data_IF_876656591628
#
_entry.id   IF_876656591628
#
_cell.length_a   1.000
_cell.length_b   1.000
_cell.length_c   1.000
_cell.angle_alpha   90.00
_cell.angle_beta   90.00
_cell.angle_gamma   90.00
#
_symmetry.space_group_name_H-M   'P 1'
#
loop_
_entity.id
_entity.type
_entity.pdbx_description
1 polymer ?
#
# COMPACT_ATOMS: atom_id res chain seq x y z
N UNK A 1 -61.37 60.72 -12.78
CA UNK A 1 -60.09 61.06 -12.79
C UNK A 1 -60.18 60.49 -11.75
N UNK A 2 -59.33 59.07 -12.34
CA UNK A 2 -59.18 57.96 -11.02
C UNK A 2 -57.73 57.77 -11.20
N UNK A 3 -57.27 58.34 -9.69
CA UNK A 3 -55.28 58.08 -9.49
C UNK A 3 -55.05 56.71 -9.44
N UNK A 4 -54.16 55.90 -9.94
CA UNK A 4 -53.78 54.78 -9.58
C UNK A 4 -52.22 55.05 -8.22
N UNK A 5 -51.94 54.07 -7.20
CA UNK A 5 -51.08 54.50 -6.44
C UNK A 5 -49.54 53.50 -7.40
N UNK A 6 -48.77 54.51 -7.47
CA UNK A 6 -47.65 53.33 -7.80
C UNK A 6 -46.58 52.55 -6.43
N UNK A 7 -46.83 51.30 -7.21
CA UNK A 7 -46.16 50.61 -6.21
C UNK A 7 -44.66 50.74 -6.31
N UNK A 8 -44.09 50.67 -5.21
CA UNK A 8 -42.27 50.87 -5.10
C UNK A 8 -41.97 49.45 -4.46
N UNK A 9 -41.24 48.39 -6.12
CA UNK A 9 -40.72 47.36 -5.70
C UNK A 9 -38.76 47.89 -4.94
N UNK A 10 -38.98 47.77 -3.58
CA UNK A 10 -37.67 47.40 -3.41
C UNK A 10 -36.99 46.33 -3.75
N UNK A 11 -35.98 46.15 -4.44
CA UNK A 11 -35.04 44.91 -4.86
C UNK A 11 -33.88 44.80 -3.60
N UNK A 12 -34.52 43.96 -2.55
CA UNK A 12 -33.42 43.70 -1.60
C UNK A 12 -32.39 42.91 -2.16
N UNK A 13 -31.03 43.58 -2.10
CA UNK A 13 -29.70 42.40 -3.45
C UNK A 13 -29.07 42.03 -2.12
N UNK A 14 -29.62 40.44 -2.38
CA UNK A 14 -28.71 39.36 -1.12
C UNK A 14 -27.81 38.85 -1.32
N UNK A 15 -26.18 39.81 -0.73
CA UNK A 15 -25.11 38.91 -1.05
C UNK A 15 -24.72 37.85 -0.61
N UNK A 16 -24.97 36.64 -1.42
CA UNK A 16 -24.24 35.44 -0.65
C UNK A 16 -22.74 35.82 -0.75
N UNK A 17 -22.32 35.77 0.30
CA UNK A 17 -20.53 35.21 0.98
C UNK A 17 -20.60 34.22 0.59
N UNK A 18 -20.22 33.86 -0.75
CA UNK A 18 -19.18 32.73 -0.52
C UNK A 18 -18.08 32.56 -0.18
N UNK A 19 -18.30 31.96 1.05
CA UNK A 19 -16.98 31.58 2.04
C UNK A 19 -15.96 30.59 1.32
N UNK A 20 -15.30 30.84 0.74
CA UNK A 20 -14.23 29.79 0.02
C UNK A 20 -13.45 28.94 1.21
N UNK A 21 -13.66 28.05 1.39
CA UNK A 21 -12.96 27.06 2.53
C UNK A 21 -11.89 26.86 1.96
N UNK A 22 -10.57 27.65 1.84
CA UNK A 22 -9.16 27.14 1.00
C UNK A 22 -8.81 26.02 2.00
N UNK A 23 -8.94 24.82 1.17
CA UNK A 23 -8.59 23.74 1.33
C UNK A 23 -6.71 24.01 1.62
N UNK A 24 -6.60 23.68 3.07
CA UNK A 24 -4.89 23.46 3.10
C UNK A 24 -4.25 22.63 2.63
N UNK A 25 -3.58 22.68 1.49
CA UNK A 25 -2.89 21.70 0.87
C UNK A 25 -2.02 20.91 2.01
N UNK A 26 -1.74 19.92 2.86
CA UNK A 26 -0.81 19.89 3.46
C UNK A 26 0.02 19.53 2.69
N UNK A 27 1.12 20.44 2.90
CA UNK A 27 2.81 20.26 2.49
C UNK A 27 3.46 19.21 3.15
N UNK A 28 3.59 18.35 2.16
CA UNK A 28 4.56 17.29 3.01
C UNK A 28 6.03 17.73 3.71
N UNK A 29 6.27 17.52 5.03
CA UNK A 29 7.43 17.61 5.62
C UNK A 29 8.19 16.23 5.05
N UNK A 30 9.63 17.11 4.69
CA UNK A 30 10.49 16.60 4.21
C UNK A 30 11.70 16.42 5.43
N UNK A 31 11.84 15.07 5.69
CA UNK A 31 13.14 14.54 6.81
C UNK A 31 14.42 13.77 6.33
N UNK A 32 15.16 14.47 6.09
CA UNK A 32 16.33 14.02 5.52
C UNK A 32 17.20 13.78 7.06
N UNK A 33 16.71 14.10 8.28
CA UNK A 33 17.50 12.79 9.06
C UNK A 33 17.37 11.49 9.11
N UNK A 34 16.26 10.52 8.34
CA UNK A 34 16.08 9.33 7.95
C UNK A 34 17.08 8.75 7.29
N UNK A 35 17.92 10.04 6.51
CA UNK A 35 19.04 9.27 5.72
C UNK A 35 20.29 8.02 6.42
N UNK A 36 20.38 8.45 7.67
CA UNK A 36 21.34 7.88 8.12
C UNK A 36 20.90 6.61 8.62
N UNK A 37 19.92 5.94 8.19
CA UNK A 37 19.01 4.45 8.72
C UNK A 37 19.52 3.86 6.98
N UNK A 38 19.03 4.32 6.29
CA UNK A 38 19.71 3.75 4.98
C UNK A 38 21.17 3.85 4.61
N UNK A 39 22.35 4.68 4.88
CA UNK A 39 23.45 4.75 4.94
C UNK A 39 23.97 3.54 5.38
N UNK A 40 23.31 3.54 7.06
CA UNK A 40 23.64 2.67 7.81
C UNK A 40 23.85 1.34 7.49
N UNK A 41 23.05 0.48 6.56
CA UNK A 41 22.69 -0.26 5.31
C UNK A 41 23.30 -0.58 4.29
N UNK A 42 24.06 0.69 3.88
CA UNK A 42 24.75 1.15 2.51
C UNK A 42 23.61 0.82 1.13
N UNK A 43 22.68 1.01 1.23
CA UNK A 43 21.41 0.85 0.59
C UNK A 43 20.50 2.54 0.48
N UNK A 44 20.27 2.86 -0.75
CA UNK A 44 19.47 4.09 -0.97
C UNK A 44 18.08 3.50 -1.21
N UNK A 45 17.32 4.89 -0.28
CA UNK A 45 16.13 4.27 -0.48
C UNK A 45 15.13 5.81 0.08
N UNK A 46 13.76 5.57 0.26
CA UNK A 46 13.07 6.57 0.52
C UNK A 46 11.62 5.74 1.49
N UNK A 47 11.34 6.81 2.33
CA UNK A 47 9.94 6.96 3.55
C UNK A 47 9.06 7.46 3.10
N UNK A 48 8.10 7.66 3.31
CA UNK A 48 7.19 8.06 3.62
C UNK A 48 5.88 7.62 4.52
N UNK A 49 5.08 8.51 5.05
CA UNK A 49 4.50 8.48 6.74
C UNK A 49 3.33 9.40 6.39
N UNK A 50 1.99 8.86 6.93
CA UNK A 50 0.87 9.52 6.96
C UNK A 50 0.55 9.61 8.42
N UNK A 51 0.24 10.68 8.94
CA UNK A 51 -0.45 10.43 10.59
C UNK A 51 -1.74 10.77 10.19
N UNK A 52 -2.37 9.82 10.41
CA UNK A 52 -4.31 9.77 9.72
C UNK A 52 -4.64 10.75 11.02
N UNK A 53 -4.58 11.22 12.06
CA UNK A 53 -4.63 11.52 12.94
C UNK A 53 -5.17 13.36 12.61
N UNK A 54 -3.96 14.23 12.19
CA UNK A 54 -3.61 15.34 11.71
C UNK A 54 -3.10 15.44 10.05
N UNK A 55 -3.49 14.66 9.60
CA UNK A 55 -3.24 14.44 7.86
C UNK A 55 -2.01 14.90 7.73
N UNK A 56 -1.18 14.83 8.33
CA UNK A 56 0.52 15.10 7.88
C UNK A 56 1.46 14.01 7.36
N UNK A 57 1.87 14.40 6.25
CA UNK A 57 2.76 13.38 5.65
C UNK A 57 4.17 13.99 5.65
N UNK A 58 4.79 12.68 6.56
CA UNK A 58 6.47 13.03 6.44
C UNK A 58 7.40 12.28 5.40
N UNK A 59 8.45 12.77 4.65
CA UNK A 59 9.03 12.09 3.44
C UNK A 59 10.70 12.16 3.63
N UNK A 60 11.13 11.03 3.78
CA UNK A 60 12.38 11.22 2.98
C UNK A 60 12.97 10.87 1.67
N UNK A 61 13.24 11.14 0.96
CA UNK A 61 13.82 11.18 -0.45
C UNK A 61 11.86 11.12 -1.33
N UNK A 62 12.09 12.30 -1.42
CA UNK A 62 11.00 12.88 -2.44
C UNK A 62 10.67 12.28 -3.84
N UNK A 63 12.27 12.39 -4.53
CA UNK A 63 12.43 11.72 -6.28
C UNK A 63 12.10 10.41 -6.17
N UNK A 64 12.70 9.68 -5.05
CA UNK A 64 12.38 8.30 -5.29
C UNK A 64 10.70 8.23 -4.72
N UNK A 65 10.06 9.01 -3.63
CA UNK A 65 8.62 8.50 -3.16
C UNK A 65 7.73 8.63 -4.05
N UNK A 66 8.24 9.00 -5.53
CA UNK A 66 7.10 9.52 -6.11
C UNK A 66 7.37 8.93 -7.66
N UNK A 67 8.37 8.09 -7.46
CA UNK A 67 8.88 7.49 -8.70
C UNK A 67 8.71 5.84 -9.03
N UNK A 68 7.57 5.24 -10.11
CA UNK A 68 7.02 3.98 -10.33
C UNK A 68 8.26 3.08 -10.03
N UNK A 69 8.14 1.94 -9.48
CA UNK A 69 8.85 0.78 -9.76
C UNK A 69 8.14 -0.27 -9.88
N UNK A 70 8.79 -1.53 -10.17
CA UNK A 70 8.17 -2.57 -10.18
C UNK A 70 7.52 -3.29 -8.44
N UNK A 71 5.66 -3.52 -8.01
CA UNK A 71 5.31 -3.36 -7.29
C UNK A 71 5.98 -5.24 -6.06
N UNK A 72 6.52 -6.34 -7.13
CA UNK A 72 6.61 -7.17 -6.56
C UNK A 72 5.51 -7.62 -5.49
N UNK A 73 5.86 -8.49 -4.66
CA UNK A 73 5.08 -9.03 -3.32
C UNK A 73 4.28 -8.08 -2.72
N UNK A 74 4.08 -7.11 -2.54
CA UNK A 74 3.41 -5.83 -1.97
C UNK A 74 1.60 -6.27 -2.99
N UNK A 75 2.44 -6.69 -4.06
CA UNK A 75 0.58 -6.89 -5.24
C UNK A 75 -0.13 -7.60 -4.57
N UNK A 76 0.49 -8.53 -4.01
CA UNK A 76 -0.25 -9.70 -3.44
C UNK A 76 -1.59 -9.07 -2.55
N UNK A 77 -1.80 -7.61 -1.88
CA UNK A 77 -2.47 -6.82 -1.17
C UNK A 77 -3.81 -6.83 -2.33
N UNK A 78 -3.47 -6.50 -2.96
CA UNK A 78 -4.33 -6.30 -4.80
C UNK A 78 -4.90 -7.22 -5.11
N UNK A 79 -3.94 -8.43 -5.15
CA UNK A 79 -4.26 -9.57 -5.89
C UNK A 79 -5.36 -10.46 -4.80
N UNK A 80 -4.77 -10.47 -3.42
CA UNK A 80 -6.06 -11.24 -2.69
C UNK A 80 -7.13 -10.66 -2.64
N UNK A 81 -7.29 -9.07 -2.16
CA UNK A 81 -8.78 -8.35 -2.78
C UNK A 81 -9.42 -8.80 -3.52
N UNK A 82 -9.15 -8.66 -5.19
CA UNK A 82 -9.37 -9.03 -6.29
C UNK A 82 -9.92 -10.80 -6.18
N UNK A 83 -8.83 -11.68 -5.68
CA UNK A 83 -9.06 -13.32 -5.65
C UNK A 83 -10.76 -13.27 -4.95
N UNK A 84 -10.51 -12.81 -3.53
CA UNK A 84 -11.68 -12.93 -2.91
C UNK A 84 -12.94 -11.93 -3.24
N UNK A 85 -12.57 -11.23 -4.08
CA UNK A 85 -13.78 -10.08 -4.44
C UNK A 85 -14.62 -11.30 -5.94
N UNK A 86 -13.75 -12.17 -6.50
CA UNK A 86 -14.03 -12.45 -7.88
C UNK A 86 -15.00 -13.80 -7.61
N UNK A 87 -14.45 -14.29 -6.25
CA UNK A 87 -14.70 -15.75 -6.16
C UNK A 87 -13.30 -16.76 -6.42
N UNK A 88 -12.60 -16.12 -6.87
CA UNK A 88 -11.23 -17.01 -7.39
C UNK A 88 -10.74 -17.97 -6.17
N UNK A 89 -10.86 -16.80 -4.81
CA UNK A 89 -10.57 -17.73 -3.72
C UNK A 89 -11.65 -17.25 -3.05
N UNK A 90 -12.31 -18.61 -2.06
CA UNK A 90 -13.37 -18.42 -1.65
C UNK A 90 -13.92 -17.95 -0.28
N UNK A 91 -12.73 -18.27 0.65
CA UNK A 91 -12.32 -17.30 1.74
C UNK A 91 -10.72 -17.42 1.92
N UNK A 92 -10.32 -17.21 3.26
CA UNK A 92 -8.81 -16.76 3.44
C UNK A 92 -8.14 -18.25 4.27
N UNK A 93 -9.28 -18.82 4.16
CA UNK A 93 -8.56 -20.58 4.85
C UNK A 93 -8.62 -21.56 3.20
N UNK A 94 -9.07 -20.97 2.60
CA UNK A 94 -9.29 -22.02 1.10
C UNK A 94 -7.91 -21.88 0.27
N UNK A 95 -7.65 -23.48 0.56
CA UNK A 95 -6.18 -24.52 0.29
C UNK A 95 -6.41 -24.12 -0.86
N UNK A 96 -5.30 -23.81 -1.78
CA UNK A 96 -4.34 -24.32 -2.89
C UNK A 96 -3.54 -25.52 -3.09
N UNK A 97 -3.85 -26.74 -3.31
CA UNK A 97 -2.99 -27.80 -3.80
C UNK A 97 -1.08 -26.96 -4.40
N UNK A 98 -0.89 -27.71 -3.24
CA UNK A 98 0.99 -27.62 -4.18
C UNK A 98 0.92 -28.62 -5.51
N UNK A 99 1.68 -27.55 -6.56
CA UNK A 99 2.01 -27.94 -7.87
C UNK A 99 3.01 -29.48 -7.92
N UNK A 100 3.30 -29.60 -6.86
CA UNK A 100 4.46 -31.26 -6.96
C UNK A 100 5.97 -30.47 -7.51
N UNK A 101 5.94 -29.41 -7.75
CA UNK A 101 7.68 -28.54 -8.20
C UNK A 101 8.36 -27.79 -6.62
N UNK A 102 9.15 -28.08 -6.38
CA UNK A 102 10.41 -28.08 -5.58
C UNK A 102 10.69 -26.57 -5.87
N UNK A 103 10.80 -26.08 -4.86
CA UNK A 103 11.20 -24.48 -5.27
C UNK A 103 12.55 -24.28 -4.04
N UNK A 104 13.16 -23.46 -4.13
CA UNK A 104 14.48 -23.15 -3.22
C UNK A 104 13.78 -22.51 -1.71
N UNK A 105 12.93 -22.09 -1.68
CA UNK A 105 12.24 -21.53 -0.32
C UNK A 105 11.31 -22.47 0.13
N UNK A 106 11.97 -23.40 1.23
CA UNK A 106 10.92 -24.54 1.81
C UNK A 106 9.57 -24.50 1.88
N UNK A 107 9.59 -23.19 2.51
CA UNK A 107 8.11 -22.74 2.91
C UNK A 107 6.61 -22.64 2.18
N UNK A 108 7.34 -23.23 0.41
CA UNK A 108 6.47 -22.58 -0.58
C UNK A 108 6.14 -24.65 -1.23
N UNK A 109 6.71 -25.12 -0.55
CA UNK A 109 6.02 -26.63 -1.67
C UNK A 109 5.88 -27.32 0.10
N UNK A 110 4.46 -26.89 -0.46
CA UNK A 110 2.96 -26.95 0.44
C UNK A 110 1.90 -26.56 0.02
N UNK A 111 0.56 -27.13 0.33
CA UNK A 111 -0.23 -26.78 -0.02
C UNK A 111 -0.65 -26.04 1.08
N UNK A 112 -1.37 -24.67 0.76
CA UNK A 112 -1.73 -23.73 1.93
C UNK A 112 -2.72 -22.79 1.43
N UNK A 113 -3.34 -22.16 3.31
CA UNK A 113 -4.33 -21.17 2.32
C UNK A 113 -3.81 -19.55 2.16
N UNK A 114 -4.46 -18.86 1.71
CA UNK A 114 -3.93 -17.31 1.31
C UNK A 114 -3.39 -16.94 2.85
N UNK A 115 -3.95 -17.04 4.34
CA UNK A 115 -3.32 -16.68 5.30
C UNK A 115 -1.98 -16.81 4.96
N UNK A 116 -1.18 -18.26 5.08
CA UNK A 116 -0.02 -18.72 5.21
C UNK A 116 0.65 -18.44 4.24
N UNK A 117 0.26 -18.32 2.66
CA UNK A 117 0.87 -17.65 1.21
C UNK A 117 0.80 -16.33 1.86
N UNK A 118 0.26 -15.83 2.33
CA UNK A 118 0.67 -14.00 2.28
C UNK A 118 1.65 -13.96 3.39
N UNK A 119 1.79 -14.53 4.23
CA UNK A 119 2.80 -14.42 5.46
C UNK A 119 3.90 -14.89 5.06
N UNK A 120 4.16 -15.68 3.99
CA UNK A 120 5.58 -16.53 3.71
C UNK A 120 5.72 -16.10 2.47
N UNK A 121 4.68 -15.27 1.78
CA UNK A 121 5.20 -14.64 0.55
C UNK A 121 4.85 -15.28 -0.71
N UNK A 122 4.18 -16.50 -0.64
CA UNK A 122 4.00 -17.38 -1.20
C UNK A 122 4.22 -16.85 -2.49
N UNK A 123 5.09 -16.82 -4.15
CA UNK A 123 4.93 -16.63 -4.94
C UNK A 123 3.89 -17.76 -6.26
N UNK A 124 3.69 -19.27 -6.11
CA UNK A 124 3.21 -19.72 -7.18
C UNK A 124 2.05 -19.86 -6.53
N UNK A 125 1.31 -19.79 -5.03
CA UNK A 125 -0.12 -19.59 -4.66
C UNK A 125 -0.80 -18.28 -5.66
N UNK A 126 -0.29 -17.14 -5.67
CA UNK A 126 -0.10 -16.22 -6.11
C UNK A 126 -0.31 -15.73 -7.53
N UNK A 127 0.20 -16.80 -8.25
CA UNK A 127 0.45 -16.81 -9.47
C UNK A 127 -0.68 -17.43 -10.03
N UNK A 128 -0.98 -19.06 -9.30
CA UNK A 128 -2.27 -19.69 -9.26
C UNK A 128 -3.97 -19.27 -9.01
N UNK A 129 -3.65 -17.85 -8.08
CA UNK A 129 -4.75 -16.43 -7.58
C UNK A 129 -5.00 -15.88 -9.11
N UNK A 130 -4.09 -15.57 -9.62
CA UNK A 130 -3.93 -14.82 -10.59
C UNK A 130 -4.76 -15.39 -11.83
N UNK A 131 -4.31 -16.46 -12.39
CA UNK A 131 -4.69 -17.41 -13.51
C UNK A 131 -6.06 -17.74 -12.96
N UNK A 132 -6.48 -17.87 -11.88
CA UNK A 132 -7.93 -18.14 -11.51
C UNK A 132 -8.93 -17.10 -12.04
N UNK A 133 -8.15 -15.54 -11.47
CA UNK A 133 -8.90 -14.45 -11.59
C UNK A 133 -8.94 -14.37 -13.30
N UNK A 134 -8.21 -14.10 -13.59
CA UNK A 134 -7.96 -14.17 -15.06
C UNK A 134 -7.91 -12.83 -15.62
N UNK A 135 -7.40 -12.48 -17.01
CA UNK A 135 -6.71 -11.50 -17.82
C UNK A 135 -8.09 -10.15 -17.24
N UNK A 136 -8.92 -10.30 -18.00
CA UNK A 136 -10.03 -9.53 -18.05
C UNK A 136 -10.41 -8.91 -16.13
N UNK A 137 -10.93 -9.69 -15.88
CA UNK A 137 -10.93 -9.36 -14.07
C UNK A 137 -10.05 -8.73 -13.61
N UNK A 138 -8.48 -8.75 -13.56
CA UNK A 138 -7.59 -8.42 -13.44
C UNK A 138 -7.61 -6.98 -13.52
N UNK A 139 -7.68 -6.64 -14.59
CA UNK A 139 -7.34 -5.20 -15.46
C UNK A 139 -8.35 -4.59 -14.74
N UNK A 140 -9.75 -5.01 -14.98
CA UNK A 140 -10.98 -4.11 -14.94
C UNK A 140 -10.69 -3.38 -13.14
N UNK A 141 -10.34 -4.62 -12.43
CA UNK A 141 -10.33 -4.22 -11.19
C UNK A 141 -9.01 -3.39 -10.42
N UNK A 142 -7.64 -3.73 -11.54
CA UNK A 142 -6.24 -2.67 -11.49
C UNK A 142 -6.89 -1.48 -11.83
N UNK A 143 -7.63 -0.98 -13.26
CA UNK A 143 -7.89 -0.11 -13.44
C UNK A 143 -9.10 0.96 -12.50
N UNK A 144 -10.39 0.37 -11.97
CA UNK A 144 -11.28 0.48 -11.11
C UNK A 144 -10.60 0.94 -9.62
N UNK A 145 -9.35 0.41 -8.99
CA UNK A 145 -8.86 1.27 -7.99
C UNK A 145 -7.88 2.04 -8.40
N UNK A 146 -7.22 2.63 -9.79
CA UNK A 146 -6.52 3.37 -10.20
C UNK A 146 -4.80 2.58 -9.61
N UNK A 147 -4.42 1.51 -9.98
CA UNK A 147 -2.75 1.26 -9.34
C UNK A 147 -2.01 1.21 -10.39
N UNK A 148 -1.49 2.13 -9.83
CA UNK A 148 0.03 2.64 -10.34
C UNK A 148 -0.31 3.28 -11.88
N UNK A 149 0.72 2.50 -12.58
CA UNK A 149 0.44 2.60 -14.07
C UNK A 149 -0.36 1.57 -15.19
N UNK A 150 -1.09 0.69 -14.26
CA UNK A 150 -2.02 0.09 -14.52
C UNK A 150 -1.86 -1.41 -15.46
N UNK A 151 -0.61 -1.06 -16.19
CA UNK A 151 0.01 -1.90 -17.13
C UNK A 151 -0.10 -3.32 -16.43
N UNK A 152 -0.55 -4.36 -16.80
CA UNK A 152 -0.95 -5.68 -16.82
C UNK A 152 -0.69 -6.50 -18.10
N UNK A 153 0.49 -6.08 -18.97
CA UNK A 153 0.82 -6.81 -20.01
C UNK A 153 2.17 -7.95 -19.56
N UNK A 154 2.26 -8.81 -20.70
CA UNK A 154 2.64 -10.19 -20.12
C UNK A 154 2.20 -10.83 -19.69
N UNK A 155 2.97 -12.08 -18.95
CA UNK A 155 2.35 -12.98 -18.67
C UNK A 155 1.16 -12.88 -17.45
N UNK A 156 -0.14 -13.41 -17.24
CA UNK A 156 -0.94 -13.28 -16.00
C UNK A 156 -0.68 -13.39 -14.79
N UNK A 157 0.34 -14.38 -14.49
CA UNK A 157 0.84 -14.67 -13.54
C UNK A 157 2.11 -13.79 -12.79
N UNK A 158 2.44 -13.26 -13.68
CA UNK A 158 4.20 -12.64 -13.52
C UNK A 158 3.69 -10.96 -13.44
N UNK A 159 2.96 -10.31 -14.41
CA UNK A 159 3.30 -8.81 -14.66
C UNK A 159 3.56 -7.66 -13.43
N UNK A 160 3.31 -8.11 -12.34
CA UNK A 160 3.92 -7.50 -11.05
C UNK A 160 5.39 -8.26 -10.47
N UNK A 161 6.28 -8.74 -11.31
CA UNK A 161 7.97 -9.26 -10.93
C UNK A 161 8.22 -8.96 -12.18
N UNK A 162 8.23 -8.56 -13.49
CA UNK A 162 8.52 -8.34 -14.42
C UNK A 162 8.95 -6.68 -15.10
N UNK A 163 8.54 -5.65 -14.18
CA UNK A 163 8.61 -4.40 -14.16
C UNK A 163 7.48 -3.68 -15.12
N UNK A 164 6.66 -4.52 -15.67
CA UNK A 164 5.24 -4.18 -16.41
C UNK A 164 4.47 -3.33 -15.29
N UNK A 165 4.05 -4.09 -14.46
CA UNK A 165 3.18 -3.28 -13.57
C UNK A 165 4.08 -2.41 -12.46
N UNK A 166 3.84 -0.84 -12.12
CA UNK A 166 4.32 -0.40 -11.83
C UNK A 166 4.16 0.70 -10.91
N UNK A 167 4.20 1.07 -9.14
CA UNK A 167 3.78 2.08 -8.63
C UNK A 167 4.49 2.57 -7.84
N UNK A 168 4.24 4.03 -7.08
CA UNK A 168 5.37 4.61 -6.09
C UNK A 168 4.96 4.51 -4.81
N UNK A 169 5.82 4.70 -3.90
CA UNK A 169 5.66 4.94 -2.65
C UNK A 169 4.33 5.49 -2.03
N UNK A 170 4.57 6.83 -2.50
CA UNK A 170 2.81 8.00 -2.13
C UNK A 170 1.89 7.34 -2.79
N UNK A 171 2.05 6.13 -3.88
CA UNK A 171 0.76 5.73 -4.24
C UNK A 171 0.13 4.46 -3.63
N UNK A 172 1.15 3.77 -2.80
CA UNK A 172 0.58 2.71 -1.83
C UNK A 172 0.71 3.39 -0.44
N UNK A 173 1.33 4.40 -0.47
CA UNK A 173 0.29 5.31 1.04
C UNK A 173 -1.05 5.18 0.68
N UNK A 174 -1.90 6.18 -0.45
CA UNK A 174 -2.79 5.89 -0.51
C UNK A 174 -4.21 4.76 -0.97
N UNK A 175 -3.41 4.17 -0.79
CA UNK A 175 -4.09 2.55 -1.48
C UNK A 175 -4.14 2.01 -0.23
N UNK A 176 -3.31 2.14 0.86
CA UNK A 176 -3.32 1.41 2.36
C UNK A 176 -4.19 2.62 3.17
N UNK A 177 -4.27 3.68 3.06
CA UNK A 177 -5.29 4.07 3.72
C UNK A 177 -6.87 4.06 3.31
N UNK A 178 -6.69 3.58 1.81
CA UNK A 178 -8.11 3.10 1.57
C UNK A 178 -9.09 1.94 1.85
N UNK A 179 -7.69 1.21 2.06
CA UNK A 179 -7.74 -0.44 2.51
C UNK A 179 -8.49 -0.30 3.85
N UNK A 180 -7.70 0.52 4.45
CA UNK A 180 -7.60 0.05 6.20
C UNK A 180 -9.47 0.98 5.89
N UNK A 181 -9.71 1.71 6.08
CA UNK A 181 -11.09 2.58 6.01
C UNK A 181 -12.57 2.32 5.46
N UNK A 182 -12.19 1.60 4.53
CA UNK A 182 -13.14 0.34 3.45
C UNK A 182 -13.27 1.02 2.39
N UNK A 183 -12.76 2.14 2.08
CA UNK A 183 -13.13 3.11 1.08
C UNK A 183 -12.73 2.21 -0.54
N UNK A 184 -11.83 1.19 -0.72
CA UNK A 184 -11.95 1.06 -2.38
C UNK A 184 -12.98 0.00 -2.62
N UNK A 185 -12.98 -0.27 -4.00
CA UNK A 185 -14.44 -0.41 -4.79
C UNK A 185 -14.91 -2.08 -4.40
N UNK A 186 -14.14 -2.55 -2.66
CA UNK A 186 -14.24 -4.41 -2.78
C UNK A 186 -15.38 -4.34 -1.55
N UNK A 187 -15.98 -5.45 -1.58
CA UNK A 187 -16.87 -5.55 -0.42
C UNK A 187 -16.42 -5.23 0.87
N UNK A 188 -16.20 -5.01 1.92
CA UNK A 188 -16.00 -4.46 3.48
C UNK A 188 -15.23 -6.02 4.22
N UNK A 189 -16.21 -6.58 3.99
CA UNK A 189 -15.57 -8.05 4.55
C UNK A 189 -14.41 -8.47 3.77
N UNK A 190 -14.17 -8.59 1.98
CA UNK A 190 -12.89 -8.71 1.61
C UNK A 190 -12.12 -7.42 2.25
N UNK A 191 -11.85 -6.34 2.41
CA UNK A 191 -11.13 -5.83 2.52
C UNK A 191 -10.62 -5.86 4.19
N UNK A 192 -11.85 -6.30 5.12
CA UNK A 192 -11.29 -7.05 6.03
C UNK A 192 -10.69 -8.00 6.60
N UNK A 193 -10.74 -8.97 5.57
CA UNK A 193 -10.04 -10.08 5.43
C UNK A 193 -8.55 -10.18 4.81
N UNK A 194 -8.19 -9.05 4.03
CA UNK A 194 -7.21 -8.93 3.51
C UNK A 194 -6.39 -7.67 4.93
N UNK A 195 -6.99 -6.64 5.46
CA UNK A 195 -6.37 -6.51 6.50
C UNK A 195 -5.88 -7.16 7.81
N UNK A 196 -6.41 -8.35 8.06
CA UNK A 196 -6.56 -8.92 9.16
C UNK A 196 -5.47 -10.24 8.54
N UNK A 197 -4.88 -10.65 7.30
CA UNK A 197 -3.71 -11.15 7.18
C UNK A 197 -2.52 -10.31 6.48
N UNK A 198 -2.53 -8.99 7.09
CA UNK A 198 -1.47 -8.56 6.92
C UNK A 198 -1.41 -7.61 7.99
N UNK A 199 -1.36 -8.17 9.52
CA UNK A 199 -1.34 -8.09 10.70
C UNK A 199 0.06 -9.37 10.90
N UNK A 200 1.24 -8.51 11.77
CA UNK A 200 2.31 -9.18 11.82
C UNK A 200 2.63 -9.09 13.27
N UNK A 201 2.31 -7.88 13.82
CA UNK A 201 3.31 -7.98 15.06
C UNK A 201 1.86 -7.49 16.20
N UNK A 202 1.44 -8.47 17.59
CA UNK A 202 0.32 -7.60 18.27
C UNK A 202 0.62 -7.79 19.62
N UNK A 203 0.59 -6.95 20.25
CA UNK A 203 1.03 -6.86 21.30
C UNK A 203 0.28 -5.25 22.41
N UNK A 204 0.30 -5.12 23.63
CA UNK A 204 -0.10 -4.20 24.42
C UNK A 204 0.54 -2.74 23.94
N UNK A 205 1.30 -3.03 23.58
CA UNK A 205 1.84 -1.42 22.78
C UNK A 205 1.15 -0.81 21.68
N UNK A 206 1.43 -1.68 20.69
CA UNK A 206 1.02 -1.76 19.12
C UNK A 206 0.63 -2.85 18.43
N UNK A 207 0.36 -2.49 17.33
CA UNK A 207 -0.44 -3.25 16.11
C UNK A 207 0.48 -2.72 14.71
N UNK A 208 1.29 -3.95 14.31
CA UNK A 208 2.47 -3.59 12.93
C UNK A 208 1.27 -4.29 12.14
N UNK A 209 0.95 -4.36 10.87
CA UNK A 209 0.42 -4.72 9.86
C UNK A 209 1.21 -4.35 8.74
N UNK A 210 2.09 -5.03 7.93
CA UNK A 210 2.69 -4.81 6.60
C UNK A 210 2.63 -5.92 5.32
N UNK A 211 3.14 -5.36 4.69
CA UNK A 211 3.08 -6.98 3.34
C UNK A 211 4.65 -5.98 2.97
N UNK A 212 5.49 -6.85 2.86
CA UNK A 212 7.18 -6.99 2.07
C UNK A 212 7.13 -7.36 0.58
N UNK A 213 7.59 -6.64 0.01
CA UNK A 213 8.21 -7.14 -1.32
C UNK A 213 9.64 -7.31 -1.87
N UNK A 214 10.28 -7.89 -2.63
CA UNK A 214 11.16 -8.32 -2.84
C UNK A 214 11.51 -8.41 -4.73
N UNK A 215 12.16 -7.65 -5.81
CA UNK A 215 12.47 -7.89 -6.92
C UNK A 215 13.27 -7.01 -7.67
N UNK A 216 13.57 -7.06 -8.66
CA UNK A 216 14.69 -6.26 -9.25
C UNK A 216 14.02 -4.86 -10.16
N UNK A 217 14.71 -3.96 -10.28
CA UNK A 217 14.54 -2.81 -10.99
C UNK A 217 15.12 -3.45 -12.86
N UNK A 218 14.78 -2.27 -13.70
CA UNK A 218 15.38 -2.87 -15.04
C UNK A 218 16.72 -2.56 -15.71
N UNK A 219 17.41 -2.28 -14.33
CA UNK A 219 18.61 -2.06 -14.23
C UNK A 219 19.40 -3.34 -13.07
N UNK A 220 18.81 -4.36 -12.84
CA UNK A 220 18.91 -5.63 -12.19
C UNK A 220 19.29 -5.33 -10.83
N UNK A 221 18.90 -3.75 -10.30
CA UNK A 221 19.60 -3.27 -8.93
C UNK A 221 17.90 -4.28 -8.07
N UNK A 222 18.58 -4.92 -6.90
CA UNK A 222 17.45 -5.44 -5.79
C UNK A 222 16.78 -4.31 -5.44
N UNK A 223 14.76 -4.28 -5.19
CA UNK A 223 14.38 -3.14 -4.79
C UNK A 223 13.75 -4.44 -4.00
N UNK A 224 13.91 -3.54 -2.81
CA UNK A 224 12.58 -4.02 -1.35
C UNK A 224 11.84 -2.77 -0.88
N UNK A 225 10.53 -3.40 -1.13
CA UNK A 225 9.29 -2.54 0.21
C UNK A 225 9.04 -3.24 1.20
N UNK A 226 8.40 -2.53 1.74
CA UNK A 226 7.85 -2.70 2.72
C UNK A 226 6.76 -1.74 3.39
N UNK A 227 5.28 -1.95 3.34
CA UNK A 227 3.95 -0.85 2.53
C UNK A 227 2.95 -1.58 3.83
N UNK A 228 2.66 -0.75 5.02
CA UNK A 228 1.38 -1.32 5.76
C UNK A 228 1.35 -0.01 6.98
N UNK A 229 1.03 -0.16 7.85
CA UNK A 229 0.49 0.79 8.79
C UNK A 229 0.46 0.30 10.09
N UNK A 230 1.00 1.39 11.30
CA UNK A 230 1.09 1.15 12.81
C UNK A 230 0.38 1.56 13.73
N UNK A 231 -0.80 1.08 14.39
CA UNK A 231 -1.78 1.17 15.37
C UNK A 231 -1.18 1.06 16.90
N UNK A 232 -1.52 2.05 17.53
CA UNK A 232 -0.63 2.77 18.85
C UNK A 232 -1.45 4.09 19.29
N UNK A 233 -2.14 3.68 20.77
CA UNK A 233 -2.97 3.94 21.51
C UNK A 233 -4.11 4.93 20.80
N UNK A 234 -4.67 4.06 20.03
CA UNK A 234 -6.18 4.26 18.93
C UNK A 234 -5.69 5.55 17.74
N UNK A 235 -4.22 5.32 17.57
CA UNK A 235 -4.32 6.29 16.48
C UNK A 235 -3.51 5.34 15.16
N UNK A 236 -3.49 5.93 14.04
CA UNK A 236 -3.37 4.75 12.70
C UNK A 236 -2.15 5.77 12.09
N UNK A 237 -1.15 5.18 11.95
CA UNK A 237 -0.25 5.84 10.94
C UNK A 237 0.29 4.86 9.81
N UNK A 238 -0.19 5.15 8.60
CA UNK A 238 0.68 4.87 7.01
C UNK A 238 1.93 4.85 6.78
N UNK A 239 2.62 3.95 6.32
CA UNK A 239 3.85 3.82 5.84
C UNK A 239 4.38 3.34 4.57
N UNK A 240 5.01 3.86 3.81
CA UNK A 240 5.56 2.76 2.42
C UNK A 240 6.97 3.16 2.28
N UNK A 241 7.69 2.32 2.25
CA UNK A 241 9.35 2.35 2.60
C UNK A 241 9.75 1.63 0.92
N UNK A 242 10.83 1.97 0.13
CA UNK A 242 11.62 1.22 -0.50
C UNK A 242 12.72 1.62 -0.44
N UNK A 243 13.59 0.55 -0.54
CA UNK A 243 15.04 -0.12 -0.51
C UNK A 243 15.84 -0.33 -1.95
N UNK A 244 16.68 0.46 -2.45
CA UNK A 244 17.22 -0.14 -3.62
C UNK A 244 19.23 -0.51 -3.03
N UNK A 245 19.22 -1.10 -4.03
CA UNK A 245 20.40 -1.75 -3.69
C UNK A 245 21.31 -2.34 -4.54
N UNK A 246 22.46 -2.21 -5.57
CA UNK A 246 23.24 -2.70 -6.89
C UNK A 246 23.89 -4.15 -6.22
N UNK A 247 24.13 -4.57 -4.53
CA UNK A 247 24.77 -5.77 -4.04
C UNK A 247 24.00 -6.80 -4.23
N UNK A 248 24.16 -7.77 -5.35
CA UNK A 248 23.52 -8.88 -5.41
C UNK A 248 23.14 -10.15 -4.09
N UNK A 249 24.11 -9.74 -3.12
CA UNK A 249 24.44 -10.12 -1.74
C UNK A 249 23.42 -9.94 -0.73
N UNK A 250 22.95 -8.99 -1.15
CA UNK A 250 22.05 -8.30 -0.20
C UNK A 250 20.39 -9.00 0.39
N UNK A 251 20.89 -9.15 2.28
CA UNK A 251 19.67 -9.28 2.98
C UNK A 251 18.16 -8.52 2.93
N UNK A 252 17.79 -8.44 1.55
CA UNK A 252 16.60 -7.56 1.46
C UNK A 252 15.24 -7.69 2.46
N UNK A 253 15.49 -8.67 2.93
CA UNK A 253 14.69 -9.15 4.29
C UNK A 253 15.19 -8.54 5.75
N UNK A 254 16.26 -8.58 5.85
CA UNK A 254 16.71 -8.15 7.33
C UNK A 254 16.60 -6.45 7.02
N UNK A 255 17.39 -6.13 6.30
CA UNK A 255 17.70 -4.75 5.90
C UNK A 255 16.85 -3.92 5.59
N UNK A 256 15.17 -3.88 5.00
CA UNK A 256 13.99 -3.59 4.51
C UNK A 256 13.16 -3.45 6.15
N UNK A 257 13.74 -4.38 7.05
CA UNK A 257 12.28 -4.61 8.32
C UNK A 257 13.45 -3.71 9.37
N UNK A 258 14.82 -3.98 9.01
CA UNK A 258 15.88 -3.35 10.71
C UNK A 258 15.62 -1.83 10.08
N UNK A 259 15.40 -1.38 9.47
CA UNK A 259 15.34 0.21 8.43
C UNK A 259 14.16 0.67 9.18
N UNK A 260 12.76 -0.23 8.87
CA UNK A 260 11.51 0.49 9.68
C UNK A 260 11.49 0.41 10.27
N UNK A 261 11.87 -0.29 11.58
CA UNK A 261 12.13 -0.33 13.11
C UNK A 261 12.17 0.12 13.76
N UNK A 262 13.47 0.68 13.06
CA UNK A 262 14.57 2.30 13.32
C UNK A 262 13.94 3.09 12.75
N UNK A 263 13.33 3.56 11.85
CA UNK A 263 12.68 4.44 11.50
C UNK A 263 11.30 5.20 12.84
N UNK A 264 10.71 4.10 12.79
CA UNK A 264 9.31 3.74 14.18
C UNK A 264 9.75 3.78 15.23
N UNK A 265 11.00 3.66 15.86
CA UNK A 265 11.76 4.00 17.28
C UNK A 265 12.03 5.32 16.80
N UNK A 266 12.77 6.02 16.18
CA UNK A 266 13.30 7.05 15.79
C UNK A 266 11.83 7.86 16.11
N UNK A 267 10.98 8.06 15.87
CA UNK A 267 9.40 8.73 15.74
C UNK A 267 8.69 8.30 16.90
N UNK A 268 9.32 7.30 17.66
CA UNK A 268 8.90 7.05 19.52
C UNK A 268 7.74 6.28 19.39
N UNK A 269 7.43 5.34 18.21
CA UNK A 269 6.63 4.42 18.09
C UNK A 269 7.05 3.11 18.86
N UNK A 270 6.52 2.02 18.59
CA UNK A 270 6.92 0.58 19.62
C UNK A 270 6.68 0.10 20.76
N UNK A 271 6.44 1.96 21.26
CA UNK A 271 6.80 1.96 23.29
C UNK A 271 5.34 2.18 23.85
N UNK A 272 4.06 2.25 22.99
CA UNK A 272 2.37 2.30 23.12
C UNK A 272 2.54 3.96 23.69
N UNK A 273 3.16 4.87 23.39
CA UNK A 273 3.05 5.95 23.82
C UNK A 273 2.88 6.89 23.02
N UNK A 274 2.42 6.72 21.15
CA UNK A 274 2.07 7.26 20.48
C UNK A 274 0.29 8.16 20.45
#
# INVERSE_FOLDING_TARGET
>A
MKRFPGFLFLITSSLFLISFSSCSVNKAKIDNDLKKYFDAKNVEGCFTMLNNTDGKITVYNMAMDTSRVTPASTFKIVNSLIGLQSGAITNEQMIIKWDGVTRRIPEWNKDMDMKEAFKVSCVPYYQEVARRIGRDTMQQWVDSIGYGNKDISGPIDSFWLNNHLKISPDEQLGLLKKLYFDQLPFRKSVQQSVREVMLQEDNTAYRLSYKTGWGFDEQKNNIGWIVGWIEENRHVYFYAMLVKSPDPKIDMKWVRLGILKDILKHYGFMEGKK
#
